data_IF_591314547130
#
_entry.id   IF_591314547130
#
_cell.length_a   1.000
_cell.length_b   1.000
_cell.length_c   1.000
_cell.angle_alpha   90.00
_cell.angle_beta   90.00
_cell.angle_gamma   90.00
#
_symmetry.space_group_name_H-M   'P 1'
#
loop_
_entity.id
_entity.type
_entity.pdbx_description
1 polymer ?
#
# COMPACT_ATOMS: atom_id res chain seq x y z
N UNK A 1 -25.21 -23.11 -37.31
CA UNK A 1 -24.96 -22.76 -36.54
C UNK A 1 -23.12 -21.93 -36.69
N UNK A 2 -23.20 -21.90 -36.44
CA UNK A 2 -21.12 -20.59 -36.54
C UNK A 2 -20.59 -21.47 -36.07
N UNK A 3 -19.35 -22.17 -36.53
CA UNK A 3 -18.58 -23.25 -35.72
C UNK A 3 -17.12 -22.74 -36.39
N UNK A 4 -16.65 -21.71 -35.37
CA UNK A 4 -15.27 -21.24 -36.05
C UNK A 4 -15.39 -20.44 -37.29
N UNK A 5 -15.97 -19.38 -37.27
CA UNK A 5 -16.16 -18.35 -38.19
C UNK A 5 -16.57 -19.15 -39.76
N UNK A 6 -16.95 -20.02 -39.82
CA UNK A 6 -17.10 -20.70 -41.25
C UNK A 6 -19.01 -21.14 -41.51
N UNK A 7 -19.63 -20.15 -41.90
CA UNK A 7 -20.98 -20.87 -42.21
C UNK A 7 -21.16 -22.38 -42.80
N UNK A 8 -21.28 -23.35 -41.86
CA UNK A 8 -21.74 -25.06 -42.40
C UNK A 8 -23.41 -25.13 -42.30
N UNK A 9 -24.22 -25.59 -43.03
CA UNK A 9 -25.30 -25.99 -42.80
C UNK A 9 -25.02 -27.57 -42.42
N UNK A 10 -25.15 -28.22 -41.27
CA UNK A 10 -25.08 -29.44 -40.40
C UNK A 10 -26.63 -30.20 -40.71
N UNK A 11 -27.27 -31.22 -40.87
CA UNK A 11 -28.27 -31.85 -41.50
C UNK A 11 -28.94 -32.39 -39.96
N UNK A 12 -30.16 -32.32 -40.39
CA UNK A 12 -31.29 -32.43 -38.86
C UNK A 12 -30.99 -33.30 -37.92
N UNK A 13 -30.44 -34.28 -38.54
CA UNK A 13 -30.42 -35.63 -37.73
C UNK A 13 -28.95 -35.39 -37.13
N UNK A 14 -28.04 -34.99 -37.57
CA UNK A 14 -26.69 -34.06 -36.27
C UNK A 14 -26.89 -33.59 -35.42
N UNK A 15 -28.17 -32.37 -35.96
CA UNK A 15 -28.32 -31.38 -35.19
C UNK A 15 -29.11 -32.06 -33.73
N UNK A 16 -29.88 -32.56 -33.73
CA UNK A 16 -31.00 -33.25 -33.03
C UNK A 16 -30.05 -34.34 -32.28
N UNK A 17 -28.62 -34.83 -32.63
CA UNK A 17 -27.86 -35.62 -31.61
C UNK A 17 -26.95 -34.63 -31.01
N UNK A 18 -26.58 -33.87 -31.20
CA UNK A 18 -25.66 -32.73 -30.43
C UNK A 18 -26.87 -31.83 -29.44
N UNK A 19 -28.12 -31.61 -29.58
CA UNK A 19 -28.82 -31.04 -28.87
C UNK A 19 -29.46 -32.17 -27.76
N UNK A 20 -29.48 -33.00 -27.96
CA UNK A 20 -30.31 -34.34 -26.79
C UNK A 20 -29.14 -35.02 -26.44
N UNK A 21 -27.72 -34.76 -26.56
CA UNK A 21 -26.57 -35.19 -25.87
C UNK A 21 -26.42 -34.01 -24.88
N UNK A 22 -26.32 -32.87 -25.15
CA UNK A 22 -26.03 -31.92 -24.12
C UNK A 22 -27.29 -31.25 -23.32
N UNK A 23 -28.62 -31.33 -23.30
CA UNK A 23 -29.15 -31.97 -22.35
C UNK A 23 -29.80 -33.05 -21.79
N UNK A 24 -29.41 -34.13 -21.67
CA UNK A 24 -29.15 -35.42 -20.90
C UNK A 24 -28.07 -35.18 -20.24
N UNK A 25 -27.21 -34.76 -21.01
CA UNK A 25 -25.31 -34.37 -19.74
C UNK A 25 -25.90 -33.21 -18.85
N UNK A 26 -26.38 -31.98 -19.04
CA UNK A 26 -27.49 -31.46 -18.17
C UNK A 26 -28.12 -31.76 -17.30
N UNK A 27 -29.05 -32.50 -17.17
CA UNK A 27 -29.68 -33.34 -16.09
C UNK A 27 -28.96 -33.63 -15.67
N UNK A 28 -28.26 -35.02 -16.31
CA UNK A 28 -27.27 -36.10 -15.43
C UNK A 28 -26.51 -35.15 -14.20
N UNK A 29 -25.32 -33.73 -14.79
CA UNK A 29 -25.13 -32.98 -13.75
C UNK A 29 -26.04 -32.39 -12.81
N UNK A 30 -27.53 -32.09 -13.11
CA UNK A 30 -28.36 -31.40 -11.98
C UNK A 30 -28.65 -32.37 -11.15
N UNK A 31 -29.20 -33.88 -11.64
CA UNK A 31 -29.39 -34.76 -10.52
C UNK A 31 -28.09 -35.06 -9.70
N UNK A 32 -26.81 -35.17 -10.41
CA UNK A 32 -25.54 -35.18 -9.48
C UNK A 32 -25.30 -34.28 -8.24
N UNK A 33 -25.68 -32.71 -9.17
CA UNK A 33 -25.29 -31.51 -8.25
C UNK A 33 -27.00 -31.63 -6.94
N UNK A 34 -28.30 -32.20 -6.86
CA UNK A 34 -28.81 -32.47 -6.50
C UNK A 34 -28.73 -33.49 -5.38
N UNK A 35 -28.11 -34.56 -5.55
CA UNK A 35 -27.68 -35.68 -4.60
C UNK A 35 -26.54 -35.20 -3.65
N UNK A 36 -25.25 -34.03 -4.00
CA UNK A 36 -24.58 -33.59 -3.34
C UNK A 36 -25.23 -32.73 -2.44
N UNK A 37 -26.44 -32.38 -2.66
CA UNK A 37 -26.89 -30.90 -2.01
C UNK A 37 -28.00 -31.95 -0.43
N UNK A 38 -28.18 -32.67 -1.05
CA UNK A 38 -29.19 -33.85 -0.43
C UNK A 38 -28.53 -34.49 1.26
N UNK A 39 -26.82 -35.17 0.37
CA UNK A 39 -25.79 -35.43 1.01
C UNK A 39 -25.44 -34.82 2.30
N UNK A 40 -24.80 -32.96 1.73
CA UNK A 40 -24.70 -32.48 2.96
C UNK A 40 -25.92 -31.88 3.94
N UNK A 41 -27.02 -31.68 3.22
CA UNK A 41 -28.03 -31.84 5.04
C UNK A 41 -28.13 -32.50 5.96
N UNK A 42 -28.12 -34.34 5.04
CA UNK A 42 -28.31 -35.30 6.33
C UNK A 42 -26.71 -35.26 7.32
N UNK A 43 -25.45 -34.65 7.48
CA UNK A 43 -25.03 -34.33 7.86
C UNK A 43 -24.69 -33.85 9.27
N UNK A 44 -26.04 -33.63 10.28
CA UNK A 44 -26.25 -33.34 11.24
C UNK A 44 -26.12 -34.45 12.31
N UNK A 45 -25.17 -34.19 13.68
CA UNK A 45 -25.11 -35.49 14.05
C UNK A 45 -26.02 -35.78 15.42
N UNK A 46 -26.11 -37.22 15.42
CA UNK A 46 -27.06 -37.47 17.06
C UNK A 46 -25.68 -38.70 17.82
N UNK A 47 -25.16 -38.21 18.68
CA UNK A 47 -24.79 -39.35 19.24
C UNK A 47 -25.83 -40.51 20.23
N UNK A 48 -25.19 -41.43 20.52
CA UNK A 48 -26.18 -42.63 20.88
C UNK A 48 -26.57 -42.73 22.18
N UNK A 49 -27.70 -42.28 22.73
CA UNK A 49 -27.86 -42.92 24.34
C UNK A 49 -29.22 -43.89 24.90
N UNK A 50 -28.93 -45.06 25.13
CA UNK A 50 -29.85 -46.15 25.28
C UNK A 50 -31.19 -45.97 25.21
N UNK A 51 -31.97 -46.86 25.21
CA UNK A 51 -33.13 -47.09 25.31
C UNK A 51 -33.47 -49.11 25.50
N UNK A 52 -33.71 -49.55 26.73
CA UNK A 52 -34.16 -50.89 27.01
C UNK A 52 -35.86 -51.07 26.69
N UNK A 53 -36.26 -52.25 26.16
CA UNK A 53 -37.08 -52.73 26.75
C UNK A 53 -38.66 -52.41 26.21
N UNK A 54 -39.35 -53.19 25.20
CA UNK A 54 -40.57 -53.90 25.57
C UNK A 54 -41.17 -53.78 24.64
N UNK A 55 -41.97 -55.43 23.96
CA UNK A 55 -42.69 -55.24 22.91
C UNK A 55 -44.36 -55.06 23.42
N UNK A 56 -45.06 -55.19 22.45
CA UNK A 56 -45.87 -56.93 22.28
C UNK A 56 -46.66 -56.43 21.14
N UNK A 57 -46.65 -58.12 20.08
CA UNK A 57 -48.07 -58.35 19.51
C UNK A 57 -48.03 -58.79 17.92
N UNK A 58 -47.73 -59.94 17.20
CA UNK A 58 -48.61 -61.01 17.45
C UNK A 58 -48.98 -61.16 15.48
N UNK A 59 -49.52 -61.74 14.85
CA UNK A 59 -49.33 -63.17 15.13
C UNK A 59 -48.15 -64.32 14.25
N UNK A 60 -47.97 -65.77 14.75
CA UNK A 60 -47.94 -67.17 14.25
C UNK A 60 -48.33 -67.26 12.99
N UNK A 61 -47.49 -68.11 11.95
CA UNK A 61 -48.06 -69.47 11.61
C UNK A 61 -47.07 -70.12 11.21
N UNK A 62 -46.54 -70.84 11.92
CA UNK A 62 -46.27 -72.57 11.16
C UNK A 62 -45.62 -73.26 9.96
N UNK A 63 -44.61 -73.71 10.37
CA UNK A 63 -43.81 -75.30 9.01
C UNK A 63 -42.42 -75.14 9.68
N UNK A 64 -42.48 -76.61 10.30
CA UNK A 64 -40.78 -77.33 10.16
C UNK A 64 -40.90 -77.25 8.68
N UNK A 65 -39.55 -77.64 8.45
CA UNK A 65 -37.90 -78.30 8.81
C UNK A 65 -36.71 -78.03 7.83
N UNK A 66 -35.56 -77.46 8.57
CA UNK A 66 -34.48 -78.19 7.70
C UNK A 66 -33.14 -77.56 9.69
N UNK A 67 -32.50 -78.74 9.66
CA UNK A 67 -31.57 -78.25 10.80
C UNK A 67 -30.25 -77.44 9.51
N UNK A 68 -30.68 -76.18 9.68
CA UNK A 68 -28.91 -75.08 9.29
C UNK A 68 -27.72 -75.56 10.48
N UNK A 69 -27.05 -76.63 9.93
CA UNK A 69 -25.58 -76.71 10.21
C UNK A 69 -24.97 -75.36 11.41
N UNK A 70 -24.63 -74.89 12.07
CA UNK A 70 -23.89 -73.90 12.97
C UNK A 70 -22.43 -73.98 12.12
N UNK A 71 -22.52 -73.04 10.98
CA UNK A 71 -21.47 -72.52 10.89
C UNK A 71 -21.15 -70.84 11.85
N UNK A 72 -21.03 -71.22 13.20
CA UNK A 72 -20.40 -70.16 14.08
C UNK A 72 -18.79 -71.05 14.12
N UNK A 73 -18.35 -71.43 13.22
CA UNK A 73 -16.53 -71.48 13.12
C UNK A 73 -16.12 -71.47 12.17
N UNK A 74 -16.06 -70.12 11.10
CA UNK A 74 -15.15 -69.73 10.57
C UNK A 74 -15.17 -68.62 10.19
N UNK A 75 -15.04 -67.08 11.80
CA UNK A 75 -14.35 -66.00 11.57
C UNK A 75 -13.00 -66.20 12.35
N UNK A 76 -12.02 -66.53 12.10
CA UNK A 76 -10.65 -65.79 12.74
C UNK A 76 -10.44 -65.04 12.49
N UNK A 77 -10.68 -64.02 13.66
CA UNK A 77 -10.27 -62.98 13.68
C UNK A 77 -8.81 -62.34 13.30
N UNK A 78 -8.57 -62.47 12.09
CA UNK A 78 -6.68 -62.33 11.63
C UNK A 78 -6.88 -60.80 12.10
N UNK A 79 -6.27 -61.42 13.35
CA UNK A 79 -5.27 -59.84 13.82
C UNK A 79 -4.51 -59.07 12.41
N UNK A 80 -4.96 -58.00 11.68
CA UNK A 80 -3.98 -56.96 10.95
C UNK A 80 -3.46 -56.33 11.82
N UNK A 81 -2.20 -57.27 12.30
CA UNK A 81 -1.48 -56.57 13.07
C UNK A 81 -0.37 -55.34 11.84
N UNK A 82 -1.14 -54.22 12.20
CA UNK A 82 -0.27 -52.79 11.33
C UNK A 82 1.06 -52.80 11.81
N UNK A 83 1.94 -53.67 10.57
CA UNK A 83 3.46 -53.23 11.47
C UNK A 83 4.17 -52.18 10.66
N UNK A 84 4.72 -51.52 11.18
CA UNK A 84 5.30 -50.22 10.27
C UNK A 84 6.25 -51.05 9.56
N UNK A 85 6.47 -50.98 8.02
CA UNK A 85 7.50 -51.38 7.38
C UNK A 85 8.66 -50.45 7.11
N UNK A 86 9.74 -50.34 7.75
CA UNK A 86 11.11 -50.15 7.70
C UNK A 86 11.19 -49.61 6.12
N UNK A 87 10.57 -49.96 5.24
CA UNK A 87 11.08 -49.47 3.74
C UNK A 87 10.93 -47.94 3.52
N UNK A 88 12.10 -46.84 3.65
CA UNK A 88 11.90 -45.89 3.36
C UNK A 88 11.79 -45.40 1.92
N UNK A 89 12.07 -46.26 0.67
CA UNK A 89 11.78 -46.16 -0.34
C UNK A 89 10.34 -46.37 -1.05
N UNK A 90 9.64 -47.23 -0.57
CA UNK A 90 8.47 -47.26 -0.28
C UNK A 90 7.26 -45.89 0.47
N UNK A 91 8.16 -46.25 1.76
CA UNK A 91 7.15 -44.88 2.16
C UNK A 91 7.62 -43.45 1.17
N UNK A 92 8.11 -43.12 0.91
CA UNK A 92 8.71 -42.12 -0.08
C UNK A 92 7.48 -42.17 -1.60
N UNK A 93 7.50 -43.31 -2.00
CA UNK A 93 6.57 -43.19 -3.51
C UNK A 93 5.39 -43.14 -2.37
N UNK A 94 5.36 -44.01 -1.75
CA UNK A 94 3.41 -44.09 -1.29
C UNK A 94 3.08 -42.46 -0.85
N UNK A 95 3.90 -41.26 -0.03
CA UNK A 95 3.75 -40.03 0.25
C UNK A 95 3.87 -38.98 -1.36
N UNK A 96 4.55 -39.29 -2.25
CA UNK A 96 4.54 -38.90 -3.58
C UNK A 96 3.35 -39.01 -4.46
N UNK A 97 3.28 -40.15 -4.66
CA UNK A 97 1.76 -40.73 -5.22
C UNK A 97 0.61 -40.24 -4.47
N UNK A 98 0.33 -40.36 -3.09
CA UNK A 98 -1.11 -39.74 -2.43
C UNK A 98 -1.25 -38.32 -2.25
N UNK A 99 -2.85 -38.49 -3.08
CA UNK A 99 -3.19 -37.28 -2.67
C UNK A 99 -4.50 -37.17 -1.97
N UNK A 100 -5.24 -36.04 -1.10
CA UNK A 100 -6.11 -36.73 -0.67
C UNK A 100 -7.10 -36.06 -1.37
N UNK A 101 -8.17 -36.64 -1.18
CA UNK A 101 -9.52 -36.27 -2.33
C UNK A 101 -10.70 -35.34 -2.16
N UNK A 102 -10.60 -35.02 -0.08
CA UNK A 102 -11.28 -34.15 0.49
C UNK A 102 -10.46 -32.44 0.40
N UNK A 103 -11.02 -31.08 1.35
CA UNK A 103 -10.13 -30.77 1.02
C UNK A 103 -9.59 -30.10 2.86
N UNK A 104 -8.49 -29.67 3.42
CA UNK A 104 -7.85 -30.43 4.23
C UNK A 104 -8.70 -29.77 5.51
N UNK A 105 -8.46 -30.72 6.49
CA UNK A 105 -9.55 -30.72 7.58
C UNK A 105 -8.92 -29.92 8.71
N UNK A 106 -8.87 -28.75 9.03
CA UNK A 106 -8.23 -28.15 10.23
C UNK A 106 -8.47 -28.49 11.60
N UNK A 107 -10.08 -28.88 11.75
CA UNK A 107 -10.42 -29.33 12.96
C UNK A 107 -9.45 -30.69 13.30
N UNK A 108 -9.25 -31.59 11.94
CA UNK A 108 -8.62 -32.98 12.65
C UNK A 108 -7.25 -32.76 12.85
N UNK A 109 -6.61 -31.73 12.36
CA UNK A 109 -5.32 -31.65 12.17
C UNK A 109 -5.18 -31.03 13.99
N UNK A 110 -5.98 -29.77 14.52
CA UNK A 110 -6.35 -29.20 16.02
C UNK A 110 -6.25 -30.08 16.57
N UNK A 111 -6.95 -31.64 16.42
CA UNK A 111 -7.44 -32.56 17.40
C UNK A 111 -6.25 -33.55 17.57
N UNK A 112 -5.67 -33.74 16.33
CA UNK A 112 -4.71 -34.30 16.56
C UNK A 112 -2.83 -33.46 17.12
N UNK A 113 -2.89 -32.18 17.03
CA UNK A 113 -2.82 -31.96 17.95
C UNK A 113 -2.58 -31.48 19.58
N UNK A 114 -3.81 -31.31 19.76
CA UNK A 114 -4.43 -31.79 21.17
C UNK A 114 -4.42 -33.00 21.98
N UNK A 115 -3.56 -33.34 20.95
CA UNK A 115 -3.41 -35.06 21.81
C UNK A 115 -1.53 -35.40 21.96
N UNK A 116 -1.26 -34.50 21.77
CA UNK A 116 0.24 -34.48 22.24
C UNK A 116 0.62 -34.22 23.81
N UNK A 117 1.81 -34.74 24.32
CA UNK A 117 1.80 -34.49 25.39
C UNK A 117 2.64 -33.30 26.05
N UNK A 118 2.93 -32.60 24.99
CA UNK A 118 3.68 -30.92 25.61
C UNK A 118 2.82 -30.23 24.44
N UNK A 119 2.00 -29.19 24.59
CA UNK A 119 1.69 -28.33 24.33
C UNK A 119 2.23 -27.26 23.90
N UNK A 120 3.33 -26.58 24.52
CA UNK A 120 4.38 -25.81 23.95
C UNK A 120 5.37 -26.43 22.59
N UNK A 121 5.30 -27.40 22.54
CA UNK A 121 5.99 -28.02 21.03
C UNK A 121 5.30 -28.31 20.25
N UNK A 122 3.72 -28.40 20.78
CA UNK A 122 2.40 -28.18 19.48
C UNK A 122 2.63 -27.35 19.04
N UNK A 123 2.09 -26.16 19.56
CA UNK A 123 2.51 -24.59 18.65
C UNK A 123 3.58 -24.53 18.21
N UNK A 124 4.76 -24.92 18.35
CA UNK A 124 6.04 -24.66 17.77
C UNK A 124 5.64 -25.39 16.52
N UNK A 125 5.64 -26.60 16.72
CA UNK A 125 5.28 -27.22 14.88
C UNK A 125 3.59 -26.43 14.37
N UNK A 126 3.03 -25.95 14.86
CA UNK A 126 2.02 -25.14 14.27
C UNK A 126 2.80 -24.33 13.68
N UNK A 127 3.46 -22.85 14.12
CA UNK A 127 4.22 -22.07 13.39
C UNK A 127 5.23 -23.18 12.18
N UNK A 128 5.92 -23.86 12.64
CA UNK A 128 6.78 -24.24 11.46
C UNK A 128 5.56 -25.21 10.11
N UNK A 129 4.58 -25.64 10.78
CA UNK A 129 3.72 -25.60 9.26
C UNK A 129 3.02 -24.00 8.91
N UNK A 130 2.91 -23.07 9.43
CA UNK A 130 2.30 -22.06 9.23
C UNK A 130 3.48 -21.42 8.04
N UNK A 131 4.59 -21.33 8.08
CA UNK A 131 6.09 -21.09 8.04
C UNK A 131 6.02 -21.92 6.43
N UNK A 132 5.26 -23.58 6.14
CA UNK A 132 5.84 -24.13 4.76
C UNK A 132 4.41 -23.89 3.98
N UNK A 133 3.23 -23.90 5.21
CA UNK A 133 2.10 -23.23 3.78
C UNK A 133 2.42 -21.84 3.40
N UNK A 134 3.11 -20.91 3.86
CA UNK A 134 3.27 -19.94 3.43
C UNK A 134 3.99 -19.49 2.26
N UNK A 135 5.21 -20.68 1.57
CA UNK A 135 5.87 -21.20 0.93
C UNK A 135 4.85 -21.27 -0.18
N UNK A 136 3.76 -21.81 -0.24
CA UNK A 136 3.05 -22.10 -1.32
C UNK A 136 2.24 -20.99 -1.80
N UNK A 137 2.31 -20.14 -0.88
CA UNK A 137 1.28 -18.49 -1.45
C UNK A 137 2.31 -17.71 -2.38
N UNK A 138 4.11 -18.22 -2.19
CA UNK A 138 4.57 -17.40 -3.27
C UNK A 138 4.69 -17.41 -4.53
N UNK A 139 4.62 -16.90 -5.86
CA UNK A 139 3.64 -16.71 -6.91
C UNK A 139 5.27 -17.71 -7.50
N UNK A 140 4.85 -18.56 -9.05
CA UNK A 140 5.97 -19.34 -9.68
C UNK A 140 6.74 -18.41 -10.78
N UNK A 141 6.46 -17.55 -11.02
CA UNK A 141 7.33 -16.48 -11.47
C UNK A 141 6.52 -14.73 -10.85
N UNK A 142 7.45 -13.72 -11.20
CA UNK A 142 7.07 -12.54 -10.85
C UNK A 142 5.87 -11.96 -11.62
N UNK A 143 4.56 -11.97 -10.36
CA UNK A 143 3.24 -11.59 -11.05
C UNK A 143 2.25 -12.74 -11.65
N UNK A 144 3.30 -14.31 -11.70
CA UNK A 144 1.99 -15.43 -11.99
C UNK A 144 1.75 -15.95 -10.74
N UNK A 145 0.55 -15.70 -9.97
CA UNK A 145 0.30 -16.87 -8.81
C UNK A 145 -0.13 -18.32 -9.51
N UNK A 146 -0.19 -19.04 -8.59
CA UNK A 146 -0.19 -20.41 -9.18
C UNK A 146 -1.38 -20.79 -8.90
N UNK A 147 -2.09 -21.01 -10.54
CA UNK A 147 -4.01 -21.04 -10.28
C UNK A 147 -4.48 -21.86 -9.70
N UNK A 148 -3.22 -23.16 -9.38
CA UNK A 148 -3.93 -24.75 -8.66
C UNK A 148 -4.25 -24.22 -7.06
N UNK A 149 -4.02 -23.02 -6.51
CA UNK A 149 -4.01 -22.90 -4.96
C UNK A 149 -4.77 -21.81 -4.63
N UNK A 150 -5.88 -22.82 -4.01
CA UNK A 150 -6.88 -21.46 -3.28
C UNK A 150 -6.06 -20.04 -2.27
N UNK A 151 -5.20 -19.62 -2.38
CA UNK A 151 -4.37 -18.65 -1.42
C UNK A 151 -5.41 -18.21 -0.37
N UNK A 152 -7.29 -18.05 -0.50
CA UNK A 152 -7.94 -18.18 0.72
C UNK A 152 -8.30 -18.94 1.61
N UNK A 153 -7.87 -20.42 1.13
CA UNK A 153 -8.31 -21.28 1.63
C UNK A 153 -6.88 -21.52 2.79
N UNK A 154 -5.86 -21.44 2.36
CA UNK A 154 -4.56 -21.71 2.58
C UNK A 154 -4.60 -20.18 3.96
N UNK A 155 -4.64 -19.05 3.87
CA UNK A 155 -4.62 -18.20 4.96
C UNK A 155 -5.81 -18.33 6.10
N UNK A 156 -7.06 -18.55 5.11
CA UNK A 156 -7.70 -19.40 6.60
C UNK A 156 -7.23 -20.29 7.40
N UNK A 157 -7.41 -21.50 6.69
CA UNK A 157 -6.14 -22.66 7.50
C UNK A 157 -4.90 -22.07 8.20
N UNK A 158 -4.19 -20.63 8.17
CA UNK A 158 -3.13 -20.64 8.56
C UNK A 158 -3.56 -19.76 10.00
N UNK A 159 -4.95 -18.98 9.70
CA UNK A 159 -5.27 -18.51 10.45
C UNK A 159 -5.87 -19.05 11.83
N UNK A 160 -6.99 -19.73 11.61
CA UNK A 160 -6.93 -20.58 12.25
C UNK A 160 -5.98 -22.03 13.07
N UNK A 161 -4.78 -22.26 12.49
CA UNK A 161 -3.69 -22.54 13.25
C UNK A 161 -3.24 -22.19 13.99
N UNK A 162 -2.93 -20.89 13.84
CA UNK A 162 -1.97 -19.25 15.07
C UNK A 162 -3.25 -19.46 15.84
N UNK A 163 -4.12 -19.18 15.62
CA UNK A 163 -5.10 -19.04 16.52
C UNK A 163 -4.76 -19.94 17.63
N UNK A 164 -5.07 -21.30 16.92
CA UNK A 164 -5.07 -22.14 18.47
C UNK A 164 -3.31 -22.49 18.94
N UNK A 165 -2.69 -22.13 18.30
CA UNK A 165 -0.94 -22.22 18.78
C UNK A 165 -1.16 -20.64 20.12
N UNK A 166 -1.90 -19.48 19.22
CA UNK A 166 -1.95 -18.83 20.53
C UNK A 166 -2.75 -19.27 21.93
N UNK A 167 -3.56 -19.69 21.68
CA UNK A 167 -4.26 -20.17 22.84
C UNK A 167 -3.48 -21.27 24.07
N UNK A 168 -2.66 -22.72 23.06
CA UNK A 168 -1.75 -23.48 23.52
C UNK A 168 -0.53 -23.29 24.46
N UNK A 169 -0.14 -21.45 23.20
CA UNK A 169 0.79 -20.73 24.66
C UNK A 169 0.82 -20.15 25.66
N UNK A 170 -0.72 -19.55 25.43
CA UNK A 170 -0.89 -18.84 26.83
C UNK A 170 -1.48 -19.95 27.41
N UNK A 171 -2.29 -20.83 27.44
CA UNK A 171 -1.94 -22.05 28.34
C UNK A 171 -0.71 -22.88 29.22
N UNK A 172 0.13 -22.58 28.47
CA UNK A 172 1.76 -22.53 29.14
C UNK A 172 2.37 -21.93 30.00
N UNK A 173 2.03 -20.14 29.80
CA UNK A 173 2.49 -19.48 30.60
C UNK A 173 3.33 -18.77 29.77
N UNK A 174 4.06 -19.04 28.84
CA UNK A 174 5.39 -18.67 27.69
C UNK A 174 5.00 -17.38 26.39
N UNK A 175 5.28 -16.01 27.75
CA UNK A 175 4.84 -14.85 26.90
C UNK A 175 6.01 -14.85 25.79
N UNK A 176 6.93 -15.02 25.36
CA UNK A 176 7.49 -14.90 24.09
C UNK A 176 7.14 -15.85 23.24
N UNK A 177 6.34 -16.80 23.39
CA UNK A 177 6.12 -17.71 21.92
C UNK A 177 4.37 -17.11 21.68
N UNK A 178 3.89 -16.34 22.90
CA UNK A 178 2.81 -15.78 22.66
C UNK A 178 2.94 -14.69 21.72
N UNK A 179 3.60 -13.83 22.19
CA UNK A 179 3.91 -12.63 21.40
C UNK A 179 4.30 -12.64 19.57
N UNK A 180 5.20 -13.46 19.61
CA UNK A 180 5.60 -14.36 18.27
C UNK A 180 3.95 -15.02 17.52
N UNK A 181 3.44 -15.49 18.10
CA UNK A 181 2.28 -16.02 17.46
C UNK A 181 1.05 -15.07 17.14
N UNK A 182 1.50 -14.09 18.01
CA UNK A 182 0.11 -13.03 18.01
C UNK A 182 0.50 -12.23 16.70
N UNK A 183 2.02 -11.64 16.15
CA UNK A 183 2.90 -11.06 15.44
C UNK A 183 2.88 -11.93 14.54
N UNK A 184 2.48 -13.07 13.86
CA UNK A 184 2.16 -14.24 13.09
C UNK A 184 1.22 -13.84 12.56
N UNK A 185 -0.33 -13.97 12.96
CA UNK A 185 -1.63 -14.08 12.68
C UNK A 185 -1.73 -12.67 12.59
N UNK A 186 -1.07 -11.18 12.98
CA UNK A 186 -1.31 -9.79 12.03
C UNK A 186 -0.36 -9.78 10.63
N UNK A 187 0.68 -10.87 10.43
CA UNK A 187 0.80 -10.98 8.99
C UNK A 187 0.34 -11.48 8.37
N UNK A 188 -0.54 -12.87 8.43
CA UNK A 188 -1.58 -13.62 7.92
C UNK A 188 -2.88 -12.71 7.44
N UNK A 189 -3.38 -11.89 8.59
CA UNK A 189 -4.19 -10.68 8.36
C UNK A 189 -3.79 -9.88 7.43
N UNK A 190 -2.91 -9.40 6.91
CA UNK A 190 -2.05 -8.68 6.18
C UNK A 190 -1.88 -8.96 5.09
N UNK A 191 -1.37 -10.47 4.43
CA UNK A 191 -1.70 -11.44 3.56
C UNK A 191 -3.38 -11.27 3.40
N UNK A 192 -4.40 -12.07 4.24
CA UNK A 192 -5.30 -11.63 3.46
C UNK A 192 -6.24 -10.64 2.68
N UNK A 193 -5.23 -9.20 3.24
CA UNK A 193 -5.95 -8.19 2.49
C UNK A 193 -4.88 -8.30 1.21
N UNK A 194 -3.95 -8.52 0.88
CA UNK A 194 -3.28 -8.48 -0.26
C UNK A 194 -3.98 -9.21 -1.47
N UNK A 195 -4.54 -10.53 -0.68
CA UNK A 195 -5.17 -11.09 -1.82
C UNK A 195 -6.16 -10.60 -2.21
N UNK A 196 -7.40 -10.47 -1.01
CA UNK A 196 -8.29 -9.25 -1.65
C UNK A 196 -8.10 -8.32 -2.54
N UNK A 197 -7.16 -7.94 -2.19
CA UNK A 197 -6.30 -6.25 -3.42
C UNK A 197 -6.28 -7.07 -4.37
N UNK A 198 -6.15 -8.43 -4.80
CA UNK A 198 -5.53 -8.75 -6.38
C UNK A 198 -4.34 -8.56 -6.05
N UNK A 199 -3.01 -9.00 -5.04
CA UNK A 199 -1.65 -8.70 -5.35
C UNK A 199 -1.33 -9.94 -5.50
N UNK A 200 -0.41 -9.74 -6.39
CA UNK A 200 0.04 -11.34 -7.35
C UNK A 200 1.19 -11.81 -6.43
N UNK A 201 2.26 -10.66 -6.31
CA UNK A 201 3.22 -10.90 -5.71
C UNK A 201 3.64 -11.39 -4.13
N UNK A 202 2.91 -12.53 -3.64
CA UNK A 202 2.41 -12.38 -1.68
C UNK A 202 3.95 -13.02 -1.56
N UNK A 203 4.40 -12.40 -0.53
CA UNK A 203 5.85 -12.93 0.21
C UNK A 203 5.21 -13.53 1.63
N UNK A 204 6.68 -14.43 1.96
CA UNK A 204 6.20 -15.14 2.97
C UNK A 204 6.22 -14.77 4.04
N UNK A 205 5.58 -15.04 5.24
CA UNK A 205 5.22 -15.08 6.65
C UNK A 205 6.78 -14.41 7.25
N UNK A 206 7.51 -15.14 7.22
CA UNK A 206 9.01 -14.75 7.40
C UNK A 206 9.56 -13.46 6.76
N UNK A 207 9.52 -13.29 5.94
CA UNK A 207 9.70 -12.33 5.00
C UNK A 207 8.87 -11.09 5.61
N UNK A 208 7.90 -11.20 5.64
CA UNK A 208 7.07 -9.93 6.31
C UNK A 208 7.48 -9.67 7.77
N UNK A 209 8.07 -11.00 8.44
CA UNK A 209 8.47 -10.69 9.81
C UNK A 209 9.81 -9.68 10.04
N UNK A 210 10.47 -9.40 8.63
CA UNK A 210 11.70 -8.77 8.28
C UNK A 210 11.49 -7.32 8.23
N UNK A 211 11.74 -6.42 8.80
CA UNK A 211 11.33 -4.63 8.47
C UNK A 211 11.86 -4.42 7.08
N UNK A 212 13.38 -4.41 6.85
CA UNK A 212 13.89 -4.79 5.33
C UNK A 212 13.23 -4.76 4.42
N UNK A 213 12.56 -6.50 4.48
CA UNK A 213 11.65 -7.14 3.02
C UNK A 213 10.29 -5.70 3.09
N UNK A 214 10.06 -5.57 4.01
CA UNK A 214 8.46 -4.99 4.26
C UNK A 214 8.93 -3.50 3.75
N UNK A 215 9.93 -2.62 3.83
CA UNK A 215 10.39 -1.84 3.27
C UNK A 215 10.49 -1.63 2.14
N UNK A 216 11.13 -2.55 1.54
CA UNK A 216 11.31 -2.92 0.01
C UNK A 216 9.95 -2.67 -0.97
N UNK A 217 9.10 -3.84 -0.14
CA UNK A 217 7.50 -4.14 -0.49
C UNK A 217 6.78 -2.82 -0.95
N UNK A 218 6.66 -1.96 0.20
CA UNK A 218 5.91 -0.66 0.67
C UNK A 218 6.97 0.06 -0.63
N UNK A 219 8.13 0.26 -1.36
CA UNK A 219 8.53 0.71 -2.35
C UNK A 219 8.12 0.29 -3.38
N UNK A 220 8.09 -1.04 -3.28
CA UNK A 220 7.73 -1.66 -5.09
C UNK A 220 6.17 -1.38 -5.44
N UNK A 221 5.47 -1.31 -3.58
CA UNK A 221 3.80 -0.72 -3.80
C UNK A 221 3.60 0.66 -4.33
N UNK A 222 4.11 1.82 -3.88
CA UNK A 222 4.08 2.74 -4.43
C UNK A 222 4.81 3.05 -5.74
N UNK A 223 5.46 2.44 -6.33
CA UNK A 223 5.67 2.18 -7.82
C UNK A 223 4.96 1.49 -8.69
N UNK A 224 4.01 0.94 -7.92
CA UNK A 224 2.49 0.17 -9.17
C UNK A 224 1.45 0.58 -8.25
N UNK A 225 1.37 1.96 -8.00
CA UNK A 225 0.18 2.69 -7.54
C UNK A 225 -0.86 2.67 -6.88
N UNK A 226 -0.27 1.21 -5.69
CA UNK A 226 -0.96 0.63 -5.40
C UNK A 226 -0.82 1.19 -3.33
N UNK A 227 -1.04 2.14 -3.44
CA UNK A 227 -1.09 3.33 -2.38
C UNK A 227 -1.88 2.79 -1.17
N UNK A 228 -2.98 2.81 -1.14
CA UNK A 228 -3.39 2.28 0.11
C UNK A 228 -3.57 0.81 0.74
N UNK A 229 -2.81 0.12 -0.19
CA UNK A 229 -2.48 -1.64 0.05
C UNK A 229 -0.73 -1.45 1.30
N UNK A 230 -0.07 -0.21 0.35
CA UNK A 230 1.30 0.47 1.01
C UNK A 230 1.18 0.99 2.12
N UNK A 231 0.09 1.63 2.35
CA UNK A 231 -0.20 2.38 3.47
C UNK A 231 -1.21 1.39 5.06
N UNK A 232 -1.85 0.24 4.07
CA UNK A 232 -1.95 -0.74 5.10
C UNK A 232 -1.12 -1.63 5.85
N UNK A 233 0.15 -1.97 4.92
CA UNK A 233 1.08 -2.56 5.20
C UNK A 233 2.47 -1.60 6.06
N UNK A 234 2.33 -0.51 5.91
CA UNK A 234 3.07 0.72 6.54
C UNK A 234 2.69 0.54 8.18
N UNK A 235 1.20 0.80 8.49
CA UNK A 235 0.10 0.81 9.62
C UNK A 235 0.50 -1.07 10.11
N UNK A 236 -0.02 -1.97 9.81
CA UNK A 236 -0.13 -3.17 10.42
C UNK A 236 1.55 -3.60 10.84
N UNK A 237 2.72 -3.17 9.84
CA UNK A 237 4.04 -3.44 10.45
C UNK A 237 4.67 -2.34 11.06
N UNK A 238 4.05 -1.51 11.73
CA UNK A 238 4.86 -0.11 11.96
C UNK A 238 6.11 -0.03 11.32
N UNK A 239 6.15 0.64 10.64
CA UNK A 239 7.17 1.23 9.68
C UNK A 239 6.99 2.65 9.62
N UNK A 240 7.35 4.08 9.16
CA UNK A 240 7.02 4.57 9.15
C UNK A 240 6.30 5.35 7.87
N UNK A 241 5.03 5.51 7.78
CA UNK A 241 4.05 6.23 6.85
C UNK A 241 4.21 7.15 6.13
N UNK A 242 4.99 8.20 6.55
CA UNK A 242 5.45 9.55 5.92
C UNK A 242 5.98 9.04 4.47
N UNK A 243 6.92 7.99 3.97
CA UNK A 243 6.78 7.67 2.34
C UNK A 243 5.10 7.45 1.77
N UNK A 244 4.85 6.43 2.13
CA UNK A 244 3.32 6.63 1.56
C UNK A 244 2.55 7.54 1.70
N UNK A 245 2.64 8.32 2.35
CA UNK A 245 1.83 9.92 2.72
C UNK A 245 2.39 10.71 1.76
N UNK A 246 3.70 10.71 1.53
CA UNK A 246 4.30 11.60 0.43
C UNK A 246 4.09 11.24 -0.99
N UNK A 247 4.15 10.30 -1.47
CA UNK A 247 3.58 9.58 -2.35
C UNK A 247 2.02 9.48 -3.15
N UNK A 248 1.32 9.42 -2.04
CA UNK A 248 0.02 10.06 -1.91
C UNK A 248 -0.71 11.54 -2.23
N UNK A 249 0.60 12.20 -1.86
CA UNK A 249 0.36 13.90 -1.71
C UNK A 249 0.58 13.67 -3.67
N UNK A 250 1.69 13.24 -3.76
CA UNK A 250 1.91 13.78 -5.56
C UNK A 250 0.60 13.04 -6.31
N UNK A 251 0.49 11.98 -5.85
CA UNK A 251 -1.00 11.06 -6.42
C UNK A 251 -1.57 12.13 -6.90
N UNK A 252 -2.40 12.61 -5.70
CA UNK A 252 -3.38 13.48 -5.59
C UNK A 252 -3.03 15.17 -6.37
N UNK A 253 -1.46 15.05 -6.51
CA UNK A 253 -0.92 16.67 -7.11
C UNK A 253 -1.21 16.07 -8.80
N UNK A 254 -0.92 14.80 -9.26
CA UNK A 254 -1.22 14.52 -10.62
C UNK A 254 -2.94 14.21 -11.03
N UNK A 255 -3.41 14.29 -10.14
CA UNK A 255 -4.26 14.40 -10.44
C UNK A 255 -5.72 15.97 -10.52
N UNK A 256 -4.63 16.68 -9.91
CA UNK A 256 -5.17 18.39 -9.54
C UNK A 256 -6.03 18.35 -8.78
N UNK A 257 -6.09 17.69 -7.75
CA UNK A 257 -6.71 17.35 -6.07
C UNK A 257 -5.79 18.27 -5.70
N UNK A 258 -5.57 19.35 -5.50
CA UNK A 258 -4.58 20.21 -4.41
C UNK A 258 -5.21 20.11 -2.77
N UNK A 259 -6.75 20.03 -2.80
CA UNK A 259 -7.00 20.41 -1.50
C UNK A 259 -6.63 18.42 -0.57
N UNK A 260 -7.07 17.25 -1.64
CA UNK A 260 -6.46 16.51 -0.93
C UNK A 260 -4.94 16.11 -0.75
N UNK A 261 -4.02 17.18 -1.58
CA UNK A 261 -2.96 16.59 -1.59
C UNK A 261 -2.08 17.55 -0.29
N UNK A 262 -2.87 19.19 0.17
CA UNK A 262 -2.07 19.15 1.42
C UNK A 262 -2.31 18.70 2.91
N UNK A 263 -4.02 17.74 2.42
CA UNK A 263 -3.91 17.03 3.73
C UNK A 263 -2.94 15.82 4.08
N UNK A 264 -2.73 15.40 2.70
CA UNK A 264 -1.37 14.18 3.12
C UNK A 264 -0.62 14.80 3.15
N UNK A 265 0.09 16.12 2.52
CA UNK A 265 1.56 16.36 2.82
C UNK A 265 1.58 16.77 4.74
N UNK A 266 0.46 17.22 4.57
CA UNK A 266 0.36 17.66 6.39
C UNK A 266 0.90 16.74 7.65
N UNK A 267 0.47 15.60 6.84
CA UNK A 267 0.78 14.25 7.70
C UNK A 267 2.36 14.21 7.77
N UNK A 268 2.88 14.53 6.66
CA UNK A 268 4.23 14.26 6.62
C UNK A 268 5.14 15.28 7.04
N UNK A 269 4.65 16.74 6.50
CA UNK A 269 5.62 17.49 6.88
C UNK A 269 5.16 18.47 8.41
N UNK A 270 6.25 18.76 8.84
CA UNK A 270 6.33 19.56 9.68
C UNK A 270 6.66 20.86 9.71
N UNK A 271 5.72 21.75 10.22
CA UNK A 271 6.04 23.24 10.41
C UNK A 271 7.54 23.26 11.03
N UNK A 272 8.44 24.51 10.31
CA UNK A 272 9.40 24.72 10.83
C UNK A 272 9.62 25.60 12.13
N UNK A 273 10.40 25.19 13.47
CA UNK A 273 10.43 25.78 14.54
C UNK A 273 10.46 27.15 14.72
N UNK A 274 11.52 27.69 13.36
CA UNK A 274 12.17 28.63 13.66
C UNK A 274 11.76 29.59 12.29
N UNK A 275 10.88 30.25 11.57
CA UNK A 275 10.78 30.62 10.58
C UNK A 275 11.91 31.59 9.74
N UNK A 276 12.95 32.13 10.73
CA UNK A 276 14.19 33.39 10.38
C UNK A 276 15.44 32.28 10.34
N UNK A 277 15.50 30.85 10.38
CA UNK A 277 17.34 30.13 10.39
C UNK A 277 17.12 30.13 8.33
N UNK A 278 18.51 30.93 8.38
CA UNK A 278 19.56 31.25 7.42
C UNK A 278 19.67 29.94 6.59
N UNK A 279 20.32 28.30 7.55
CA UNK A 279 20.52 27.23 7.58
C UNK A 279 19.33 26.40 6.70
N UNK A 280 19.28 26.08 5.35
CA UNK A 280 18.51 25.44 4.52
C UNK A 280 18.11 24.19 5.31
N UNK A 281 16.59 24.35 5.93
CA UNK A 281 16.15 23.20 6.61
C UNK A 281 15.06 22.52 5.99
N UNK A 282 15.41 23.15 4.38
CA UNK A 282 14.48 22.21 3.13
C UNK A 282 14.33 20.35 3.30
N UNK A 283 13.20 20.12 3.95
CA UNK A 283 13.27 19.48 4.03
C UNK A 283 12.96 18.62 2.33
N UNK A 284 13.68 17.49 2.08
CA UNK A 284 13.92 17.44 0.27
C UNK A 284 12.44 17.02 -0.39
N UNK A 285 11.56 16.89 0.65
CA UNK A 285 10.06 16.82 -0.01
C UNK A 285 9.52 17.93 -0.79
N UNK A 286 9.41 19.34 0.28
CA UNK A 286 9.07 20.73 -0.01
C UNK A 286 9.96 21.25 -1.51
N UNK A 287 11.29 20.47 -1.62
CA UNK A 287 12.00 21.11 -2.92
C UNK A 287 11.05 19.99 -4.19
N UNK A 288 10.60 18.68 -4.22
CA UNK A 288 10.26 17.78 -5.01
C UNK A 288 8.88 18.14 -5.45
N UNK A 289 8.21 18.81 -4.45
CA UNK A 289 6.61 19.22 -4.36
C UNK A 289 7.02 20.91 -5.24
N UNK A 290 7.39 21.64 -5.01
CA UNK A 290 8.13 22.95 -5.54
C UNK A 290 8.33 22.38 -7.28
N UNK A 291 9.29 21.86 -7.57
CA UNK A 291 9.77 21.10 -8.61
C UNK A 291 8.77 20.68 -9.85
N UNK A 292 7.87 19.88 -9.07
CA UNK A 292 7.25 19.06 -9.50
C UNK A 292 5.91 20.30 -9.81
N UNK A 293 5.47 21.48 -9.01
CA UNK A 293 4.50 22.14 -9.14
C UNK A 293 4.94 23.21 -10.55
N UNK A 294 6.22 23.47 -10.76
CA UNK A 294 6.82 24.36 -11.45
C UNK A 294 6.67 23.51 -12.99
N UNK A 295 7.15 22.27 -12.58
CA UNK A 295 6.60 21.33 -14.39
C UNK A 295 5.39 21.12 -14.53
N UNK A 296 4.62 21.54 -13.88
CA UNK A 296 2.92 21.72 -14.21
C UNK A 296 2.97 23.15 -14.92
N UNK A 297 2.51 23.49 -16.40
CA UNK A 297 2.32 24.49 -16.98
C UNK A 297 0.92 24.80 -16.26
N UNK A 298 1.23 26.54 -16.59
CA UNK A 298 0.19 27.27 -15.97
C UNK A 298 -0.95 27.09 -16.81
N UNK A 299 -1.08 26.48 -18.40
CA UNK A 299 -1.34 27.04 -19.46
C UNK A 299 -2.59 25.25 -19.64
N UNK A 300 -3.77 24.90 -18.97
CA UNK A 300 -4.52 23.86 -19.34
C UNK A 300 -4.43 22.89 -19.27
N UNK A 301 -3.58 22.40 -19.11
CA UNK A 301 -3.61 20.58 -19.02
C UNK A 301 -4.03 20.13 -17.87
N UNK A 302 -4.10 20.56 -16.57
CA UNK A 302 -4.93 20.26 -15.15
C UNK A 302 -6.23 20.37 -15.51
N UNK A 303 -7.10 21.27 -16.28
CA UNK A 303 -8.39 21.11 -16.61
C UNK A 303 -8.93 20.28 -17.57
N UNK A 304 -8.13 20.42 -18.08
CA UNK A 304 -8.18 18.96 -19.38
C UNK A 304 -8.07 17.50 -19.26
N UNK A 305 -7.20 17.46 -17.83
CA UNK A 305 -7.08 16.23 -17.08
C UNK A 305 -7.81 16.10 -16.07
N UNK A 306 -8.33 17.15 -15.26
CA UNK A 306 -9.50 17.02 -14.30
C UNK A 306 -11.07 16.46 -14.97
N UNK A 307 -11.35 17.02 -16.22
CA UNK A 307 -12.53 16.54 -17.30
C UNK A 307 -12.17 15.33 -17.87
N UNK A 308 -10.78 14.71 -17.74
CA UNK A 308 -11.18 13.07 -18.63
C UNK A 308 -11.35 12.56 -17.06
N UNK A 309 -11.34 13.03 -15.44
CA UNK A 309 -11.93 12.38 -14.38
C UNK A 309 -12.83 12.29 -14.51
N UNK A 310 -13.92 13.08 -15.00
CA UNK A 310 -15.27 13.17 -14.90
C UNK A 310 -16.09 13.47 -16.41
N UNK A 311 -16.70 12.37 -16.56
CA UNK A 311 -17.30 11.52 -18.20
C UNK A 311 -18.58 12.75 -18.49
N UNK A 312 -19.31 13.31 -17.43
CA UNK A 312 -20.42 14.20 -17.78
C UNK A 312 -19.67 15.55 -18.44
N UNK A 313 -18.15 16.39 -18.43
CA UNK A 313 -17.74 17.35 -18.64
C UNK A 313 -17.14 17.72 -19.72
N UNK A 314 -17.03 16.61 -20.79
CA UNK A 314 -16.87 16.50 -21.85
C UNK A 314 -17.11 17.67 -23.07
N UNK A 315 -18.63 18.60 -22.40
CA UNK A 315 -19.04 18.98 -23.36
C UNK A 315 -18.54 20.26 -23.67
N UNK A 316 -17.86 20.82 -22.93
CA UNK A 316 -16.96 22.43 -22.81
C UNK A 316 -15.48 22.37 -23.41
N UNK A 317 -14.46 21.33 -24.65
CA UNK A 317 -13.20 20.91 -24.63
C UNK A 317 -13.60 22.19 -25.83
N UNK A 318 -13.96 23.20 -26.59
CA UNK A 318 -13.94 23.77 -27.64
C UNK A 318 -13.84 25.11 -27.44
N UNK A 319 -13.53 25.61 -25.87
CA UNK A 319 -14.02 26.92 -25.43
C UNK A 319 -11.86 27.19 -25.19
N UNK A 320 -11.58 26.04 -24.68
CA UNK A 320 -10.24 26.11 -23.86
C UNK A 320 -9.24 26.34 -24.75
N UNK A 321 -9.37 26.13 -26.21
CA UNK A 321 -7.94 26.23 -27.07
C UNK A 321 -7.51 27.52 -27.28
N UNK A 322 -7.45 28.48 -26.16
CA UNK A 322 -7.04 29.79 -26.48
C UNK A 322 -5.82 30.21 -25.83
N UNK A 323 -4.46 30.00 -26.22
CA UNK A 323 -3.28 29.62 -25.94
C UNK A 323 -3.41 31.28 -25.11
N UNK A 324 -3.73 31.20 -24.01
CA UNK A 324 -3.39 33.22 -23.21
C UNK A 324 -1.93 33.43 -23.22
N UNK A 325 -1.56 34.14 -24.42
CA UNK A 325 -0.37 34.78 -23.96
C UNK A 325 -0.17 35.94 -23.25
N UNK A 326 1.03 35.45 -21.96
CA UNK A 326 1.06 37.00 -20.92
C UNK A 326 1.94 36.31 -19.66
N UNK A 327 3.14 36.39 -19.32
CA UNK A 327 3.47 36.28 -18.07
C UNK A 327 3.21 36.90 -16.74
N UNK A 328 2.25 37.62 -17.12
CA UNK A 328 0.90 38.18 -15.78
C UNK A 328 0.06 37.02 -15.20
N UNK A 329 -0.28 36.34 -16.39
CA UNK A 329 -0.97 35.08 -16.12
C UNK A 329 -0.54 33.82 -15.61
N UNK A 330 0.81 33.81 -15.22
CA UNK A 330 1.38 32.85 -14.27
C UNK A 330 1.62 33.16 -12.83
N UNK A 331 1.20 34.30 -12.45
CA UNK A 331 1.12 35.00 -11.24
C UNK A 331 -0.07 34.62 -10.26
N UNK A 332 -1.21 33.97 -11.62
CA UNK A 332 -2.13 33.68 -10.79
C UNK A 332 -2.63 32.24 -10.97
N UNK A 333 -2.14 31.65 -11.84
CA UNK A 333 -1.88 29.95 -11.63
C UNK A 333 -2.18 29.45 -10.60
N UNK A 334 -3.54 28.54 -10.70
CA UNK A 334 -3.43 27.26 -9.52
C UNK A 334 -1.92 27.14 -9.06
N UNK A 335 -1.25 26.21 -9.67
CA UNK A 335 0.10 25.70 -9.50
C UNK A 335 1.34 26.70 -8.42
N UNK A 336 0.99 27.98 -8.95
CA UNK A 336 1.86 29.41 -8.37
C UNK A 336 1.14 29.57 -6.86
N UNK A 337 -0.17 29.81 -6.57
CA UNK A 337 -0.90 29.78 -5.31
C UNK A 337 -0.72 28.64 -4.16
N UNK A 338 -0.42 27.73 -5.15
CA UNK A 338 -0.32 26.32 -4.27
C UNK A 338 1.25 25.72 -3.62
N UNK A 339 2.34 26.61 -4.87
CA UNK A 339 3.86 26.84 -4.83
C UNK A 339 3.65 27.13 -3.18
N UNK A 340 3.10 28.87 -3.00
CA UNK A 340 3.11 29.80 -1.61
C UNK A 340 2.47 29.12 -0.56
N UNK A 341 1.39 28.32 -0.69
CA UNK A 341 0.83 27.80 0.53
C UNK A 341 2.12 27.08 0.58
N UNK A 342 2.83 26.08 0.36
CA UNK A 342 3.56 25.28 0.63
C UNK A 342 4.80 26.33 1.37
N UNK A 343 4.82 27.09 0.70
CA UNK A 343 6.24 27.71 1.24
C UNK A 343 5.75 28.08 2.55
N UNK A 344 4.42 28.80 2.80
CA UNK A 344 3.87 29.78 3.86
C UNK A 344 4.22 28.65 5.30
N UNK A 345 3.45 27.54 4.75
CA UNK A 345 3.22 26.49 5.97
C UNK A 345 4.29 25.64 6.53
N UNK A 346 5.17 25.49 5.59
CA UNK A 346 6.29 24.20 5.89
C UNK A 346 7.45 25.10 5.46
N UNK A 347 7.52 26.09 4.61
CA UNK A 347 9.04 26.81 4.40
C UNK A 347 9.43 27.74 5.36
N UNK A 348 10.94 28.01 5.63
CA UNK A 348 11.49 29.52 6.06
C UNK A 348 11.38 30.49 5.51
N UNK A 349 11.44 31.72 5.88
CA UNK A 349 11.42 33.07 5.16
C UNK A 349 12.97 33.02 3.95
N UNK A 350 13.53 32.69 4.41
CA UNK A 350 14.24 32.11 3.03
C UNK A 350 14.42 30.80 1.96
N UNK A 351 13.80 30.15 2.15
CA UNK A 351 13.04 29.51 1.36
C UNK A 351 11.86 30.15 0.29
N UNK A 352 11.00 31.07 0.92
CA UNK A 352 10.29 31.85 0.13
C UNK A 352 11.01 33.11 -0.51
N UNK A 353 12.08 33.91 -0.22
CA UNK A 353 13.00 34.10 -0.96
C UNK A 353 13.77 33.93 -2.03
N UNK A 354 14.05 32.63 -1.93
CA UNK A 354 14.92 31.77 -3.20
C UNK A 354 13.80 31.11 -3.80
N UNK A 355 12.93 31.17 -3.64
CA UNK A 355 11.53 30.62 -4.73
C UNK A 355 11.06 31.73 -5.24
N UNK A 356 11.02 32.95 -4.73
CA UNK A 356 10.59 34.08 -5.79
C UNK A 356 11.70 34.80 -6.33
N UNK A 357 13.05 34.66 -6.06
CA UNK A 357 14.32 34.71 -6.47
C UNK A 357 14.27 33.69 -7.88
N UNK A 358 13.98 32.49 -7.70
CA UNK A 358 14.02 31.41 -8.94
C UNK A 358 13.26 31.90 -9.73
N UNK A 359 12.12 32.64 -9.66
CA UNK A 359 11.02 32.36 -10.50
C UNK A 359 11.31 34.23 -11.32
N UNK A 360 12.18 35.08 -10.72
CA UNK A 360 12.42 36.51 -11.09
C UNK A 360 11.41 37.48 -10.95
N UNK A 361 10.82 37.26 -9.33
CA UNK A 361 9.76 37.89 -8.90
C UNK A 361 10.48 38.79 -7.96
N UNK A 362 11.20 39.52 -7.84
CA UNK A 362 12.42 40.50 -7.24
C UNK A 362 11.62 41.49 -6.11
N UNK A 363 10.55 41.75 -7.19
CA UNK A 363 10.03 43.14 -6.34
C UNK A 363 8.61 42.42 -5.38
N UNK A 364 8.02 41.05 -5.08
CA UNK A 364 7.97 40.35 -3.79
C UNK A 364 8.47 40.26 -3.48
N UNK A 365 9.76 39.69 -3.66
CA UNK A 365 10.47 38.97 -2.39
C UNK A 365 11.34 40.51 -1.45
N UNK A 366 11.16 41.26 -1.84
CA UNK A 366 11.45 42.45 -1.38
C UNK A 366 10.43 43.08 -0.36
N UNK A 367 9.26 43.06 -1.08
CA UNK A 367 7.81 43.09 -0.10
C UNK A 367 8.32 42.00 1.06
N UNK A 368 8.14 41.02 0.68
CA UNK A 368 8.05 39.98 1.49
C UNK A 368 8.84 40.10 2.87
N UNK A 369 9.99 40.33 2.33
CA UNK A 369 11.35 40.16 3.06
C UNK A 369 10.64 42.04 4.32
N UNK A 370 9.97 42.77 3.98
CA UNK A 370 9.70 43.97 5.26
C UNK A 370 8.24 43.27 5.81
N UNK A 371 7.33 43.00 4.86
CA UNK A 371 5.86 42.70 5.17
C UNK A 371 6.00 41.48 6.31
N UNK A 372 6.79 40.66 6.66
CA UNK A 372 7.12 39.54 7.17
C UNK A 372 8.34 40.02 8.27
N UNK A 373 9.07 41.05 8.24
CA UNK A 373 10.07 41.43 9.22
C UNK A 373 11.22 40.45 9.31
N UNK A 374 11.61 39.94 7.79
CA UNK A 374 12.52 39.22 8.24
C UNK A 374 14.14 39.35 8.77
N UNK A 375 14.84 38.27 9.40
CA UNK A 375 16.35 38.47 9.71
C UNK A 375 17.24 39.55 9.32
N UNK A 376 17.96 40.53 9.33
CA UNK A 376 18.82 40.82 8.39
C UNK A 376 19.89 39.87 7.77
N UNK A 377 20.00 38.97 8.18
CA UNK A 377 20.82 37.44 7.84
C UNK A 377 20.11 36.91 6.26
N UNK A 378 19.16 36.89 6.60
CA UNK A 378 17.79 35.98 5.71
C UNK A 378 17.64 37.34 4.25
N UNK A 379 18.11 38.45 4.89
CA UNK A 379 17.66 39.34 3.54
C UNK A 379 19.43 39.93 2.93
N UNK A 380 19.96 39.46 3.78
CA UNK A 380 21.75 39.68 3.03
C UNK A 380 22.26 38.22 2.05
N UNK A 381 21.70 36.95 2.97
CA UNK A 381 22.05 35.98 2.43
C UNK A 381 21.12 34.99 1.47
N UNK A 382 20.34 35.88 1.20
CA UNK A 382 18.86 35.31 0.65
C UNK A 382 18.83 36.26 -0.51
N UNK A 383 18.76 37.68 -0.56
CA UNK A 383 18.89 38.53 -1.74
C UNK A 383 20.38 39.33 -2.26
N UNK A 384 20.95 39.90 -1.20
CA UNK A 384 21.75 40.31 -2.05
C UNK A 384 23.43 39.43 -2.06
N UNK A 385 23.15 38.84 -1.18
CA UNK A 385 24.62 37.77 -1.81
C UNK A 385 24.37 37.14 -3.49
N UNK A 386 23.08 36.54 -3.54
CA UNK A 386 22.76 35.87 -4.69
C UNK A 386 22.47 36.97 -5.88
N UNK A 387 22.21 38.02 -5.11
CA UNK A 387 21.61 39.18 -6.32
C UNK A 387 23.65 39.41 -7.19
N UNK A 388 24.47 39.74 -6.14
CA UNK A 388 25.82 39.98 -6.49
C UNK A 388 26.38 38.84 -7.29
N UNK A 389 26.15 37.55 -7.21
CA UNK A 389 26.65 36.63 -7.87
C UNK A 389 25.65 36.64 -8.91
N UNK A 390 24.65 36.71 -9.35
CA UNK A 390 23.75 36.76 -10.46
C UNK A 390 23.96 37.82 -11.38
N UNK A 391 24.71 39.39 -11.14
CA UNK A 391 25.03 40.60 -11.42
C UNK A 391 23.77 41.16 -11.48
N UNK A 392 22.47 40.73 -11.12
CA UNK A 392 21.12 41.16 -10.79
C UNK A 392 21.06 42.58 -9.95
N UNK A 393 22.20 43.34 -9.37
CA UNK A 393 22.26 43.91 -7.94
C UNK A 393 21.28 45.42 -8.33
N UNK A 394 21.75 45.63 -9.60
CA UNK A 394 21.05 46.90 -10.21
C UNK A 394 19.40 46.74 -10.20
N UNK A 395 19.12 45.52 -10.43
CA UNK A 395 17.34 45.83 -10.60
C UNK A 395 16.72 45.36 -8.99
N UNK A 396 17.43 44.88 -8.07
CA UNK A 396 17.44 44.65 -6.51
C UNK A 396 17.12 45.86 -6.35
N UNK A 397 18.33 46.64 -6.32
CA UNK A 397 18.21 48.19 -5.84
C UNK A 397 17.32 49.15 -6.35
N UNK A 398 16.81 49.01 -7.81
CA UNK A 398 15.84 49.80 -8.23
C UNK A 398 14.55 49.19 -7.78
N UNK A 399 14.03 48.14 -7.87
CA UNK A 399 13.15 47.55 -7.14
C UNK A 399 13.09 47.87 -5.26
N UNK A 400 14.07 48.32 -4.37
CA UNK A 400 13.83 48.55 -3.53
C UNK A 400 13.62 50.16 -3.36
N UNK A 401 14.21 50.56 -4.29
CA UNK A 401 13.57 52.41 -4.15
C UNK A 401 12.34 52.85 -5.12
N UNK A 402 11.78 51.95 -5.54
CA UNK A 402 9.88 51.51 -6.19
C UNK A 402 9.18 51.47 -5.55
N UNK A 403 9.57 50.52 -3.81
CA UNK A 403 8.77 50.16 -2.79
C UNK A 403 9.17 51.50 -1.14
N UNK A 404 10.18 51.98 -1.77
CA UNK A 404 10.74 52.89 -0.71
C UNK A 404 11.75 53.87 -1.09
N UNK A 405 11.00 55.23 -1.69
CA UNK A 405 12.00 56.24 -2.02
C UNK A 405 12.70 56.59 -1.06
N UNK A 406 12.29 56.86 0.04
CA UNK A 406 12.89 57.23 1.37
C UNK A 406 14.26 56.17 2.00
N UNK A 407 14.18 55.30 1.60
CA UNK A 407 15.30 54.13 1.93
C UNK A 407 15.25 53.92 3.69
N UNK A 408 14.30 54.76 4.35
CA UNK A 408 14.27 54.56 5.83
C UNK A 408 13.84 52.97 6.35
N UNK A 409 13.18 52.25 5.95
CA UNK A 409 12.70 50.71 5.83
C UNK A 409 13.76 49.96 5.62
N UNK A 410 14.22 50.30 4.72
CA UNK A 410 15.85 49.34 4.36
C UNK A 410 17.29 49.87 5.39
N UNK A 411 17.12 50.79 5.99
CA UNK A 411 18.36 51.37 6.97
C UNK A 411 18.98 50.27 7.70
N UNK A 412 17.94 49.36 8.42
CA UNK A 412 18.08 47.86 9.26
C UNK A 412 19.28 47.16 8.26
N UNK A 413 18.62 47.11 7.47
CA UNK A 413 18.52 45.73 6.14
C UNK A 413 20.43 46.16 5.92
N UNK A 414 20.30 47.20 4.79
CA UNK A 414 21.38 48.13 4.09
C UNK A 414 22.74 47.73 5.81
N UNK A 415 22.85 48.55 6.56
CA UNK A 415 23.79 48.50 7.52
C UNK A 415 24.38 46.76 7.78
N UNK A 416 23.28 46.04 7.46
CA UNK A 416 23.66 44.66 7.56
C UNK A 416 24.39 43.98 6.56
N UNK A 417 23.88 44.51 5.41
CA UNK A 417 24.71 44.11 4.11
C UNK A 417 26.29 44.80 4.14
N UNK A 418 26.29 46.01 4.47
CA UNK A 418 27.36 46.50 4.71
C UNK A 418 28.78 46.05 5.56
N UNK A 419 27.70 45.60 6.52
CA UNK A 419 28.87 44.90 7.59
C UNK A 419 29.42 43.15 6.85
N UNK A 420 28.42 42.46 6.49
CA UNK A 420 28.46 41.55 5.73
C UNK A 420 29.61 41.66 4.54
N UNK A 421 29.59 43.04 3.72
CA UNK A 421 30.43 43.20 2.60
C UNK A 421 32.12 43.67 3.22
N UNK A 422 31.90 43.94 3.86
CA UNK A 422 33.48 44.11 4.82
C UNK A 422 34.33 43.26 5.53
N UNK A 423 33.38 42.39 5.72
CA UNK A 423 33.85 40.93 6.16
C UNK A 423 33.89 40.19 5.15
N UNK A 424 33.63 40.10 4.26
CA UNK A 424 33.77 39.42 2.82
C UNK A 424 34.85 40.01 1.83
N UNK A 425 35.32 41.42 2.43
CA UNK A 425 36.38 42.59 1.85
C UNK A 425 35.81 42.53 0.33
N UNK A 426 34.43 42.69 -0.12
CA UNK A 426 34.16 43.16 -1.42
C UNK A 426 33.98 44.59 -1.53
N UNK A 427 34.95 45.19 -1.87
CA UNK A 427 34.94 46.92 -1.60
C UNK A 427 34.04 47.27 -2.87
N UNK A 428 34.29 47.11 -3.82
CA UNK A 428 33.65 47.54 -4.85
C UNK A 428 31.97 47.67 -4.81
N UNK A 429 31.67 46.70 -4.07
CA UNK A 429 30.10 46.36 -4.36
C UNK A 429 29.86 47.73 -2.65
N UNK A 430 30.07 47.73 -1.48
CA UNK A 430 30.39 48.16 -0.86
C UNK A 430 30.00 49.33 -1.00
N UNK A 431 30.80 49.93 -2.02
CA UNK A 431 30.75 51.46 -2.30
C UNK A 431 29.82 51.94 -3.02
N UNK A 432 29.68 51.21 -3.76
CA UNK A 432 28.05 51.01 -4.64
C UNK A 432 26.68 51.32 -3.72
N UNK A 433 27.05 50.43 -2.71
CA UNK A 433 25.78 50.17 -1.62
C UNK A 433 25.36 51.24 -0.77
N UNK A 434 27.00 52.07 -0.60
CA UNK A 434 27.30 52.92 0.35
C UNK A 434 26.62 54.42 -0.54
N UNK A 435 27.15 54.87 -1.63
CA UNK A 435 26.55 55.94 -2.61
C UNK A 435 25.07 55.71 -2.82
N UNK A 436 24.40 54.52 -2.95
CA UNK A 436 22.85 54.41 -3.25
C UNK A 436 22.58 54.67 -1.54
N UNK A 437 22.88 54.26 -0.20
CA UNK A 437 22.53 54.41 1.10
C UNK A 437 22.55 56.12 1.29
N UNK A 438 23.27 56.88 0.18
CA UNK A 438 23.26 58.17 0.15
C UNK A 438 24.79 58.34 1.72
N UNK A 439 25.36 57.63 2.04
CA UNK A 439 26.33 57.87 2.79
C UNK A 439 27.73 57.96 2.07
N UNK A 440 27.74 59.48 1.74
CA UNK A 440 29.27 59.71 1.11
C UNK A 440 30.52 59.57 1.77
N UNK A 441 30.26 60.05 3.30
CA UNK A 441 31.13 59.82 4.26
C UNK A 441 31.71 58.54 4.56
N UNK A 442 31.17 57.47 4.33
CA UNK A 442 31.53 55.78 4.39
C UNK A 442 32.34 55.53 3.08
N UNK A 443 31.39 56.24 1.85
CA UNK A 443 31.65 55.75 0.79
C UNK A 443 33.18 56.24 0.28
N UNK A 444 33.27 56.91 1.10
CA UNK A 444 35.16 57.56 0.74
C UNK A 444 35.56 57.18 1.07
N UNK A 445 35.80 56.98 2.50
CA UNK A 445 36.64 56.05 3.10
C UNK A 445 36.64 54.01 3.13
N UNK A 446 36.09 53.90 1.84
CA UNK A 446 36.00 52.38 1.29
C UNK A 446 36.60 52.00 0.30
#
# INVERSE_FOLDING_TARGET
SMILGVLACTCDECYEQTQSSSDHRAQEEHEIYSRKIKEQLSGAGSSPNNISSSSPGLPRNLGSDRPRQSVVSVIFPVNHSWKLRPDVAFSDRVRSEFYYEQAPSVSLCISMLKQHGSRGEAGKLVISICDKLSTYLVPISPGVPNPEIDYSLIISVMKQLLFQAKLDFLHTGNTGLTDMSELYLGRVDLLDVMVKANYQDLPTIKELTKQDTVRRLRDKLIADERLSLAMELSTKCGIDPAGVWSAMGFACLHLGDFNGARDKFGRCLKAPSDKNQTSASQSRLLVEILEFLDTIPSSGFTEIQRLLSDPESICDIKTLLIPSVGEENRIESMPYQECLYYLKTYGSYMDHICFLRQHSYWMKAVQFAIDHHCSSDVFVNGLMVPAMNSGEMGRLLEQMLMLDPTLEKWMAYLTATCKHLLKQKFFNTLYQVQLFMKDYIRAAMT
#
